data_IF_285178662400
#
_entry.id   IF_285178662400
#
_cell.length_a   1.000
_cell.length_b   1.000
_cell.length_c   1.000
_cell.angle_alpha   90.00
_cell.angle_beta   90.00
_cell.angle_gamma   90.00
#
_symmetry.space_group_name_H-M   'P 1'
#
loop_
_entity.id
_entity.type
_entity.pdbx_description
1 polymer ?
#
# COMPACT_ATOMS: atom_id res chain seq x y z
N UNK A 1 12.60 21.60 -3.49
CA UNK A 1 12.04 20.83 -4.04
C UNK A 1 11.41 20.06 -2.71
N UNK A 2 9.78 20.26 -2.49
CA UNK A 2 9.03 19.96 -1.36
C UNK A 2 9.03 18.55 -1.33
N UNK A 3 9.36 17.92 -0.03
CA UNK A 3 9.58 16.52 -0.16
C UNK A 3 7.98 16.09 0.20
N UNK A 4 7.57 15.14 -0.46
CA UNK A 4 6.04 14.48 -0.26
C UNK A 4 6.03 13.77 0.60
N UNK A 5 5.53 13.66 1.76
CA UNK A 5 5.07 12.52 2.43
C UNK A 5 4.03 11.84 1.99
N UNK A 6 4.24 10.40 1.95
CA UNK A 6 3.15 9.34 1.49
C UNK A 6 2.79 9.13 3.42
N UNK A 7 1.18 9.26 3.35
CA UNK A 7 0.89 8.62 4.47
C UNK A 7 0.75 7.42 4.84
N UNK A 8 0.99 7.12 5.88
CA UNK A 8 0.63 5.70 6.48
C UNK A 8 -0.64 5.31 6.95
N UNK A 9 -1.36 5.09 6.62
CA UNK A 9 -2.99 4.78 6.50
C UNK A 9 -3.66 3.44 6.74
N UNK A 10 -4.37 2.83 7.67
CA UNK A 10 -5.08 1.36 7.00
C UNK A 10 -6.34 1.62 7.14
N UNK A 11 -7.42 1.37 5.90
CA UNK A 11 -8.77 0.61 6.02
C UNK A 11 -8.93 -0.55 5.69
N UNK A 12 -9.10 -1.03 6.64
CA UNK A 12 -9.27 -2.50 6.37
C UNK A 12 -10.33 -2.87 5.36
N UNK A 13 -9.84 -4.02 4.38
CA UNK A 13 -8.92 -4.45 4.41
C UNK A 13 -7.02 -4.48 3.64
N UNK A 14 -7.31 -2.92 3.65
CA UNK A 14 -6.16 -2.73 2.30
C UNK A 14 -5.33 -1.27 3.83
N UNK A 15 -4.22 -1.50 3.20
CA UNK A 15 -3.17 -0.14 3.97
C UNK A 15 -2.27 0.36 3.05
N UNK A 16 -1.57 1.28 3.62
CA UNK A 16 -0.79 1.89 3.19
C UNK A 16 0.08 2.29 3.24
N UNK A 17 0.98 2.81 2.94
CA UNK A 17 3.26 3.28 3.56
C UNK A 17 3.97 3.48 2.76
N UNK A 18 4.08 4.41 2.41
CA UNK A 18 5.70 4.88 1.60
C UNK A 18 5.23 4.58 0.31
N UNK A 19 3.91 5.56 0.16
CA UNK A 19 3.43 4.89 -1.41
C UNK A 19 2.97 3.63 -1.76
N UNK A 20 3.13 2.71 -1.41
CA UNK A 20 2.89 1.64 -1.83
C UNK A 20 1.60 0.64 -1.17
N UNK A 21 0.43 0.33 -1.71
CA UNK A 21 -0.72 -0.45 -1.15
C UNK A 21 -0.43 -1.87 -1.19
N UNK A 22 -0.87 -2.49 -0.14
CA UNK A 22 -1.28 -3.63 0.77
C UNK A 22 -2.38 -4.01 0.75
N UNK A 23 -2.60 -5.33 0.47
CA UNK A 23 -3.84 -6.43 0.92
C UNK A 23 -4.00 -6.92 1.91
N UNK A 24 -4.57 -7.26 3.17
CA UNK A 24 -4.53 -8.48 3.78
C UNK A 24 -5.82 -9.63 3.11
N UNK A 25 -4.86 -10.57 3.17
CA UNK A 25 -4.99 -11.84 2.66
C UNK A 25 -5.72 -13.14 3.74
N UNK A 26 -4.77 -13.26 5.09
CA UNK A 26 -5.38 -14.02 6.21
C UNK A 26 -4.84 -14.05 7.05
N UNK A 27 -5.18 -14.20 8.16
CA UNK A 27 -4.30 -14.08 9.65
C UNK A 27 -2.72 -13.11 9.73
N UNK A 28 -3.47 -11.62 9.19
CA UNK A 28 -2.42 -10.78 9.99
C UNK A 28 -1.22 -10.61 8.59
N UNK A 29 -1.53 -11.79 7.76
CA UNK A 29 -1.09 -11.44 6.48
C UNK A 29 -1.22 -10.91 5.18
N UNK A 30 -0.40 -9.96 4.74
CA UNK A 30 -0.26 -8.97 3.83
C UNK A 30 0.40 -8.94 2.91
N UNK A 31 -0.13 -8.37 1.64
CA UNK A 31 0.45 -8.64 0.21
C UNK A 31 0.18 -7.31 -0.26
N UNK A 32 1.60 -7.01 -0.94
CA UNK A 32 1.58 -6.06 -2.06
C UNK A 32 0.96 -5.68 -3.14
N UNK A 33 0.28 -5.11 -3.35
CA UNK A 33 -0.55 -4.55 -4.83
C UNK A 33 0.14 -3.59 -5.84
N UNK A 34 -0.41 -3.76 -6.48
CA UNK A 34 0.25 -3.00 -7.84
C UNK A 34 -0.78 -1.70 -8.07
N UNK A 35 -0.74 -1.22 -6.87
CA UNK A 35 -1.26 0.38 -6.52
C UNK A 35 -0.20 1.20 -6.13
N UNK A 36 0.05 2.29 -6.06
CA UNK A 36 0.94 3.44 -5.91
C UNK A 36 0.23 4.47 -5.61
N UNK A 37 0.44 5.16 -4.54
CA UNK A 37 -0.13 6.76 -4.21
C UNK A 37 0.74 7.63 -5.47
N UNK A 38 -0.20 8.44 -6.12
CA UNK A 38 0.45 9.56 -6.64
C UNK A 38 1.41 10.26 -6.02
N UNK A 39 2.35 10.76 -6.96
CA UNK A 39 3.37 12.23 -6.05
C UNK A 39 2.73 13.42 -5.73
N UNK A 40 1.33 13.63 -5.78
CA UNK A 40 0.84 15.24 -6.25
C UNK A 40 -0.75 14.56 -5.83
N UNK A 41 -1.71 15.69 -4.67
CA UNK A 41 -3.09 15.77 -4.78
C UNK A 41 -3.36 16.06 -5.73
N UNK A 42 -3.15 17.14 -6.63
CA UNK A 42 -3.44 17.56 -7.67
C UNK A 42 -3.98 16.51 -9.16
N UNK A 43 -3.28 15.36 -8.80
CA UNK A 43 -3.80 13.84 -9.63
C UNK A 43 -5.41 13.51 -9.41
N UNK A 44 -5.81 13.81 -8.15
CA UNK A 44 -6.73 13.47 -7.67
C UNK A 44 -8.09 14.31 -7.37
N UNK A 45 -7.34 15.92 -7.96
CA UNK A 45 -8.01 17.52 -7.56
C UNK A 45 -8.53 17.17 -5.80
N UNK A 46 -7.21 16.70 -4.87
CA UNK A 46 -7.43 16.51 -3.86
C UNK A 46 -6.54 17.79 -3.11
N UNK A 47 -6.66 18.03 -1.78
CA UNK A 47 -6.28 18.81 -1.01
C UNK A 47 -4.54 17.99 -0.19
N UNK A 48 -5.01 17.26 0.00
CA UNK A 48 -3.84 16.47 0.51
C UNK A 48 -3.31 15.04 0.08
N UNK A 49 -2.01 14.48 0.53
CA UNK A 49 -2.08 12.96 0.44
C UNK A 49 -3.18 12.15 1.04
N UNK A 50 -3.26 12.76 1.74
CA UNK A 50 -4.35 11.95 2.90
C UNK A 50 -5.92 11.32 1.84
N UNK A 51 -6.05 12.55 1.70
CA UNK A 51 -7.26 12.40 0.72
C UNK A 51 -7.26 11.61 -0.59
N UNK A 52 -6.03 11.67 -1.28
CA UNK A 52 -5.72 10.79 -2.47
C UNK A 52 -6.32 9.26 -1.62
N UNK A 53 -4.90 9.44 -0.21
CA UNK A 53 -5.02 7.44 -0.33
C UNK A 53 -6.67 7.17 0.20
N UNK A 54 -7.50 7.79 0.78
CA UNK A 54 -8.74 7.98 1.10
C UNK A 54 -9.99 7.27 -0.46
N UNK A 55 -9.16 8.13 -1.50
CA UNK A 55 -9.91 8.50 -2.71
C UNK A 55 -9.60 6.51 -3.73
N UNK A 56 -8.23 6.70 -3.46
CA UNK A 56 -7.72 5.00 -3.42
C UNK A 56 -8.13 4.20 -2.86
N UNK A 57 -8.72 3.94 -1.39
CA UNK A 57 -8.96 2.70 -0.31
C UNK A 57 -10.09 2.62 -1.27
N UNK A 58 -11.23 4.18 -1.38
CA UNK A 58 -12.83 3.62 -2.22
C UNK A 58 -12.80 3.13 -3.10
N UNK A 59 -11.61 3.02 -3.85
CA UNK A 59 -11.54 2.48 -5.57
C UNK A 59 -11.64 1.18 -5.37
N UNK A 60 -10.52 0.73 -4.34
CA UNK A 60 -10.26 -1.02 -3.98
C UNK A 60 -10.98 -1.43 -3.44
N UNK A 61 -11.89 -0.80 -2.70
CA UNK A 61 -13.13 -0.98 -1.66
C UNK A 61 -14.27 -1.56 -2.40
N UNK A 62 -14.89 -1.25 -3.25
CA UNK A 62 -15.22 -0.75 -4.26
C UNK A 62 -15.49 -1.83 -5.46
N UNK A 63 -13.79 -1.84 -5.52
CA UNK A 63 -13.50 -3.26 -6.70
C UNK A 63 -13.70 -2.66 -7.95
N UNK A 64 -13.57 -0.84 -8.14
CA UNK A 64 -12.87 -0.24 -9.37
C UNK A 64 -11.77 -0.87 -10.17
N UNK A 65 -10.61 -0.73 -8.84
CA UNK A 65 -9.44 -1.08 -9.31
C UNK A 65 -9.06 -2.85 -9.28
N UNK A 66 -8.87 -3.00 -10.37
CA UNK A 66 -8.73 -4.83 -10.47
C UNK A 66 -7.53 -4.57 -9.42
N UNK A 67 -7.27 -5.53 -8.93
CA UNK A 67 -6.45 -5.77 -8.08
C UNK A 67 -5.47 -6.56 -8.37
N UNK A 68 -4.02 -6.58 -8.32
CA UNK A 68 -2.74 -7.38 -9.50
C UNK A 68 -1.45 -7.29 -8.37
N UNK A 69 -0.93 -8.17 -8.48
CA UNK A 69 0.56 -8.45 -7.47
C UNK A 69 1.09 -7.36 -7.59
N UNK A 70 1.66 -6.54 -6.41
CA UNK A 70 2.73 -5.88 -6.84
C UNK A 70 4.26 -6.18 -6.94
N UNK A 71 4.98 -5.36 -7.75
CA UNK A 71 6.03 -5.83 -8.14
C UNK A 71 7.22 -6.49 -6.96
N UNK A 72 8.20 -6.34 -7.42
CA UNK A 72 9.55 -6.82 -6.44
C UNK A 72 10.56 -5.72 -7.25
N UNK A 73 11.63 -5.39 -6.56
CA UNK A 73 12.29 -4.36 -7.00
C UNK A 73 13.04 -4.27 -8.02
N UNK A 74 12.79 -5.43 -8.28
CA UNK A 74 13.48 -6.10 -9.95
C UNK A 74 12.25 -6.65 -10.75
N UNK A 75 11.05 -6.08 -10.85
CA UNK A 75 10.08 -5.91 -11.60
C UNK A 75 9.48 -7.21 -11.88
N UNK A 76 9.47 -8.60 -11.25
CA UNK A 76 8.98 -9.85 -10.87
C UNK A 76 7.76 -9.36 -10.55
N UNK A 77 6.34 -10.22 -10.37
CA UNK A 77 5.01 -10.30 -9.58
C UNK A 77 6.07 -10.79 -8.02
N UNK A 78 5.77 -9.65 -7.47
CA UNK A 78 5.83 -9.94 -5.77
C UNK A 78 5.26 -10.89 -5.15
N UNK A 79 6.25 -11.89 -4.87
CA UNK A 79 5.40 -13.33 -3.95
C UNK A 79 5.56 -13.02 -2.15
N UNK A 80 6.07 -11.54 -1.64
CA UNK A 80 6.50 -11.25 -0.27
C UNK A 80 5.47 -11.35 0.58
N UNK A 81 5.17 -11.63 1.68
CA UNK A 81 4.39 -12.16 2.43
C UNK A 81 4.79 -10.88 3.58
N UNK A 82 4.03 -9.85 4.12
CA UNK A 82 4.38 -8.76 5.41
C UNK A 82 3.21 -8.98 6.67
N UNK A 83 3.99 -8.83 7.79
CA UNK A 83 3.13 -8.40 8.48
C UNK A 83 2.43 -6.87 9.08
N UNK A 84 1.79 -6.99 9.62
CA UNK A 84 1.82 -5.30 9.47
C UNK A 84 2.27 -4.80 11.25
N UNK A 85 2.99 -4.40 11.65
CA UNK A 85 3.57 -4.20 13.14
C UNK A 85 3.99 -2.91 13.58
N UNK A 86 3.57 -2.50 14.19
CA UNK A 86 3.24 -1.01 15.22
C UNK A 86 3.38 -0.03 13.90
N UNK A 87 1.95 -0.48 12.91
CA UNK A 87 1.96 0.69 11.31
C UNK A 87 2.68 0.68 10.21
N UNK A 88 3.89 -0.55 10.45
CA UNK A 88 4.86 -0.28 9.37
C UNK A 88 4.43 -2.00 9.05
N UNK A 89 4.97 -1.55 7.60
CA UNK A 89 4.82 -3.49 6.75
C UNK A 89 5.99 -3.85 7.25
N UNK A 90 6.76 -5.24 7.24
CA UNK A 90 7.57 -6.20 8.02
C UNK A 90 7.67 -7.27 6.90
N UNK A 91 8.49 -7.61 6.23
CA UNK A 91 8.72 -8.93 5.77
C UNK A 91 8.37 -10.02 6.39
N UNK A 92 7.89 -11.01 6.16
CA UNK A 92 8.12 -12.51 6.67
C UNK A 92 9.13 -13.23 6.55
N UNK A 93 10.11 -13.03 5.56
CA UNK A 93 11.65 -13.49 5.25
C UNK A 93 12.35 -12.99 6.32
N UNK A 94 12.68 -11.79 6.42
CA UNK A 94 13.56 -10.71 7.07
C UNK A 94 13.25 -11.19 8.61
N UNK A 95 12.35 -11.50 9.23
CA UNK A 95 12.45 -11.94 10.57
C UNK A 95 12.37 -13.43 10.69
N UNK A 96 12.78 -14.50 9.94
CA UNK A 96 13.10 -15.83 10.27
C UNK A 96 14.92 -15.68 10.38
N UNK A 97 15.62 -14.51 9.45
CA UNK A 97 16.68 -14.25 9.75
C UNK A 97 17.63 -13.58 11.01
N UNK A 98 16.83 -13.13 11.78
CA UNK A 98 17.15 -12.71 13.03
C UNK A 98 16.88 -13.77 14.26
#
# INVERSE_FOLDING_TARGET
>A
MAKIIFPTLTRFPFHTEKGNFYQHINDGIWKRIECYLPASPATYNCDSMEQVADKVFDKLISGQVKIKRGLSVNGHSSKEKYNLIAGGMVNVKSLLRG
#
